data_IF_075689812127
#
_entry.id   IF_075689812127
#
_cell.length_a   1.000
_cell.length_b   1.000
_cell.length_c   1.000
_cell.angle_alpha   90.00
_cell.angle_beta   90.00
_cell.angle_gamma   90.00
#
_symmetry.space_group_name_H-M   'P 1'
#
loop_
_entity.id
_entity.type
_entity.pdbx_description
1 polymer ?
#
# COMPACT_ATOMS: atom_id res chain seq x y z
N UNK A 1 -13.02 4.17 12.41
CA UNK A 1 -13.10 2.59 12.61
C UNK A 1 -11.47 2.36 13.37
N UNK A 2 -11.34 2.01 14.36
CA UNK A 2 -9.99 1.43 15.00
C UNK A 2 -9.27 0.08 14.25
N UNK A 3 -8.10 0.44 13.71
CA UNK A 3 -7.70 -0.87 13.47
C UNK A 3 -7.36 -2.16 14.71
N UNK A 4 -7.89 -3.50 14.52
CA UNK A 4 -6.96 -4.14 15.50
C UNK A 4 -5.95 -5.03 15.68
N UNK A 5 -5.32 -4.57 14.49
CA UNK A 5 -3.88 -4.85 13.98
C UNK A 5 -3.15 -3.54 14.57
N UNK A 6 -1.58 -4.46 14.99
CA UNK A 6 -0.39 -3.32 15.16
C UNK A 6 -0.28 -2.08 14.07
N UNK A 7 -0.16 -0.90 13.95
CA UNK A 7 -0.39 0.08 12.98
C UNK A 7 1.49 -0.02 12.48
N UNK A 8 1.33 -0.44 11.35
CA UNK A 8 2.89 -0.04 10.96
C UNK A 8 2.65 1.11 10.66
N UNK A 9 4.33 1.29 10.64
CA UNK A 9 4.74 2.44 10.57
C UNK A 9 5.48 2.79 8.95
N UNK A 10 5.24 4.18 8.49
CA UNK A 10 5.35 4.11 6.75
C UNK A 10 6.81 4.54 6.68
N UNK A 11 7.15 3.24 5.64
CA UNK A 11 9.06 3.20 5.49
C UNK A 11 9.05 4.54 4.59
N UNK A 12 10.52 5.18 4.76
CA UNK A 12 10.92 6.12 4.23
C UNK A 12 11.35 5.39 2.64
N UNK A 13 11.27 4.41 2.27
CA UNK A 13 11.43 4.38 1.25
C UNK A 13 10.04 4.02 0.19
N UNK A 14 9.32 3.28 0.82
CA UNK A 14 8.05 3.33 0.27
C UNK A 14 7.28 4.83 0.35
N UNK A 15 7.40 6.00 1.18
CA UNK A 15 7.04 7.08 1.22
C UNK A 15 7.86 7.77 -0.10
N UNK A 16 9.31 7.27 -0.22
CA UNK A 16 9.66 8.22 -1.28
C UNK A 16 9.35 7.66 -2.89
N UNK A 17 9.14 6.80 -2.64
CA UNK A 17 8.43 6.14 -3.99
C UNK A 17 6.73 6.44 -4.53
N UNK A 18 6.22 6.20 -3.33
CA UNK A 18 4.71 7.15 -3.52
C UNK A 18 4.95 8.69 -4.02
N UNK A 19 5.68 9.26 -3.90
CA UNK A 19 5.60 10.93 -3.88
C UNK A 19 6.45 10.84 -5.36
N UNK A 20 7.26 9.99 -5.74
CA UNK A 20 7.76 9.82 -7.37
C UNK A 20 6.72 9.61 -8.25
N UNK A 21 6.28 8.82 -7.84
CA UNK A 21 5.02 8.42 -8.91
C UNK A 21 3.82 9.31 -8.51
N UNK A 22 3.82 9.97 -7.80
CA UNK A 22 2.27 11.06 -7.37
C UNK A 22 1.37 10.46 -7.03
N UNK A 23 1.49 8.94 -5.98
CA UNK A 23 0.68 8.43 -5.37
C UNK A 23 0.45 8.77 -4.32
N UNK A 24 0.79 9.28 -3.73
CA UNK A 24 0.63 9.80 -1.99
C UNK A 24 -0.81 10.02 -2.09
N UNK A 25 -1.56 10.49 -2.39
CA UNK A 25 -2.80 11.49 -2.20
C UNK A 25 -4.27 10.25 -2.42
N UNK A 26 -3.79 9.57 -3.69
CA UNK A 26 -3.97 7.68 -3.74
C UNK A 26 -4.23 6.72 -2.72
N UNK A 27 -3.17 7.22 -2.35
CA UNK A 27 -2.56 6.02 -1.03
C UNK A 27 -3.33 6.71 0.32
N UNK A 28 -3.16 7.73 0.57
CA UNK A 28 -4.27 8.93 1.90
C UNK A 28 -5.43 8.51 2.13
N UNK A 29 -6.31 8.84 0.23
CA UNK A 29 -7.67 8.09 0.78
C UNK A 29 -7.93 6.81 0.54
N UNK A 30 -7.06 5.73 0.58
CA UNK A 30 -7.99 4.93 1.04
C UNK A 30 -7.78 4.09 2.69
N UNK A 31 -8.45 3.08 2.83
CA UNK A 31 -9.07 2.99 4.24
C UNK A 31 -7.97 2.74 5.08
N UNK A 32 -7.74 3.49 6.25
CA UNK A 32 -6.76 2.92 7.37
C UNK A 32 -6.30 1.19 6.97
N UNK A 33 -7.06 0.61 7.26
CA UNK A 33 -6.85 -0.67 7.06
C UNK A 33 -5.66 -1.59 6.35
N UNK A 34 -6.38 -0.37 4.71
CA UNK A 34 -5.74 -0.91 3.83
C UNK A 34 -3.92 -0.20 3.71
N UNK A 35 -4.38 1.19 3.80
CA UNK A 35 -2.24 1.26 3.97
C UNK A 35 -1.74 0.82 4.94
N UNK A 36 -2.24 0.33 6.40
CA UNK A 36 -1.85 -0.90 7.13
C UNK A 36 -1.07 -1.89 6.61
N UNK A 37 -2.30 -2.65 5.82
CA UNK A 37 -1.80 -4.39 5.50
C UNK A 37 -1.06 -4.55 4.15
N UNK A 38 -1.08 -3.16 3.21
CA UNK A 38 0.25 -3.85 2.09
C UNK A 38 1.51 -3.10 3.04
N UNK A 39 1.88 -2.25 4.05
CA UNK A 39 2.98 -2.02 5.00
C UNK A 39 3.25 -3.42 5.39
N UNK A 40 2.33 -3.86 6.29
CA UNK A 40 2.46 -5.18 6.61
C UNK A 40 2.80 -6.35 5.80
N UNK A 41 2.09 -6.25 4.89
CA UNK A 41 2.16 -7.04 3.25
C UNK A 41 4.22 -7.16 3.01
N UNK A 42 4.38 -5.98 2.69
CA UNK A 42 6.08 -5.66 2.07
C UNK A 42 7.02 -5.88 3.18
N UNK A 43 6.48 -5.59 4.47
CA UNK A 43 7.62 -5.76 5.26
C UNK A 43 7.57 -7.52 5.88
N UNK A 44 6.80 -8.06 5.62
CA UNK A 44 6.89 -9.54 5.77
C UNK A 44 7.47 -10.50 4.45
N UNK A 45 8.29 -9.96 3.48
CA UNK A 45 8.85 -10.45 2.43
C UNK A 45 10.22 -10.33 3.14
N UNK A 46 10.47 -11.60 2.80
CA UNK A 46 12.57 -12.02 3.17
C UNK A 46 13.16 -11.83 2.36
N UNK A 47 12.79 -11.88 0.58
CA UNK A 47 13.60 -11.71 -0.11
C UNK A 47 13.55 -10.13 -0.41
N UNK A 48 14.38 -9.28 -0.96
CA UNK A 48 14.43 -8.23 -1.93
C UNK A 48 13.63 -8.04 -2.91
N UNK A 49 13.84 -8.92 -3.93
CA UNK A 49 13.39 -9.40 -5.06
C UNK A 49 11.65 -9.26 -4.80
N UNK A 50 11.09 -10.37 -3.88
CA UNK A 50 9.56 -10.44 -3.61
C UNK A 50 8.98 -8.77 -2.60
N UNK A 51 9.78 -8.44 -1.93
CA UNK A 51 9.38 -6.77 -1.45
C UNK A 51 9.09 -6.00 -2.62
N UNK A 52 10.62 -6.18 -3.01
CA UNK A 52 10.18 -4.99 -4.95
C UNK A 52 8.63 -5.55 -5.43
N UNK A 53 8.47 -7.03 -5.89
CA UNK A 53 7.22 -6.79 -6.59
C UNK A 53 5.75 -6.51 -5.66
N UNK A 54 5.82 -6.00 -4.50
CA UNK A 54 4.51 -6.15 -3.76
C UNK A 54 4.84 -4.57 -3.32
N UNK A 55 5.94 -3.75 -3.13
CA UNK A 55 5.42 -2.33 -3.39
C UNK A 55 5.25 -2.03 -5.20
N UNK A 56 6.12 -3.09 -5.94
CA UNK A 56 5.28 -2.38 -7.50
C UNK A 56 3.69 -2.59 -7.38
N UNK A 57 3.14 -3.45 -7.28
CA UNK A 57 1.88 -4.26 -6.95
C UNK A 57 0.63 -3.14 -6.36
N UNK A 58 1.43 -2.30 -4.82
CA UNK A 58 0.67 -1.62 -4.51
C UNK A 58 0.85 -0.38 -5.34
N UNK A 59 1.84 0.00 -5.56
CA UNK A 59 1.93 1.21 -6.82
C UNK A 59 0.83 1.09 -7.82
N UNK A 60 0.93 -0.24 -8.61
CA UNK A 60 -0.09 -0.35 -9.94
C UNK A 60 -1.40 -0.09 -9.50
N UNK A 61 -1.96 -0.88 -7.89
CA UNK A 61 -3.19 -0.70 -7.70
C UNK A 61 -3.65 0.69 -7.36
N UNK A 62 -2.69 1.65 -6.89
CA UNK A 62 -3.10 2.15 -6.18
C UNK A 62 -3.73 3.68 -7.64
N UNK A 63 -2.37 3.49 -8.90
CA UNK A 63 -2.53 3.84 -10.29
C UNK A 63 -3.71 3.66 -10.85
N UNK A 64 -4.25 2.40 -10.87
CA UNK A 64 -5.29 2.32 -11.59
C UNK A 64 -6.63 2.79 -10.35
N UNK A 65 -6.54 3.31 -9.36
CA UNK A 65 -7.60 3.48 -8.44
C UNK A 65 -8.78 2.73 -8.24
N UNK A 66 -8.35 1.05 -8.35
CA UNK A 66 -9.13 0.21 -7.45
C UNK A 66 -7.86 -0.80 -7.75
N UNK A 67 -8.55 -2.11 -7.24
CA UNK A 67 -8.08 -3.24 -6.46
C UNK A 67 -6.98 -2.82 -5.28
N UNK A 68 -6.81 -4.00 -4.05
CA UNK A 68 -6.30 -4.17 -3.20
C UNK A 68 -5.85 -5.29 -2.82
N UNK A 69 -4.45 -5.71 -3.24
CA UNK A 69 -3.48 -7.04 -2.89
C UNK A 69 -4.17 -8.02 -3.63
N UNK A 70 -3.85 -7.59 -4.91
CA UNK A 70 -4.86 -8.57 -5.62
C UNK A 70 -6.75 -9.02 -5.84
N UNK A 71 -7.28 -7.95 -4.90
CA UNK A 71 -8.27 -8.41 -4.66
C UNK A 71 -9.29 -7.43 -5.01
N UNK A 72 -10.55 -7.57 -5.66
CA UNK A 72 -11.30 -6.49 -6.08
C UNK A 72 -11.74 -5.50 -5.43
N UNK A 73 -11.60 -4.32 -5.29
CA UNK A 73 -12.09 -3.36 -4.62
C UNK A 73 -11.93 -2.28 -5.57
N UNK A 74 -13.12 -1.35 -4.91
CA UNK A 74 -13.60 -0.02 -5.57
C UNK A 74 -13.58 1.43 -4.31
N UNK A 75 -13.13 2.57 -4.74
CA UNK A 75 -13.16 3.33 -3.04
C UNK A 75 -15.36 3.48 -3.71
N UNK A 76 -15.41 3.40 -2.18
CA UNK A 76 -16.73 4.12 -2.68
C UNK A 76 -16.80 5.60 -2.55
N UNK A 77 -17.57 5.63 -3.96
CA UNK A 77 -18.00 7.33 -4.28
C UNK A 77 -18.80 8.14 -3.45
#
# INVERSE_FOLDING_TARGET
MTLKRPIQPMPDDIAARLDAAGLRAAYDARPPYQRNDWLAWIARAKKPVTREKRIASMLTELEQGHGYMGMDWHPRN
#
